data_IF_639233180490
#
_entry.id   IF_639233180490
#
_cell.length_a   1.000
_cell.length_b   1.000
_cell.length_c   1.000
_cell.angle_alpha   90.00
_cell.angle_beta   90.00
_cell.angle_gamma   90.00
#
_symmetry.space_group_name_H-M   'P 1'
#
loop_
_entity.id
_entity.type
_entity.pdbx_description
1 polymer ?
#
# COMPACT_ATOMS: atom_id res chain seq x y z
N UNK A 1 7.47 4.51 -36.60
CA UNK A 1 8.14 4.47 -35.48
C UNK A 1 8.24 5.39 -34.47
N UNK A 2 7.80 6.30 -33.74
CA UNK A 2 7.50 6.91 -32.62
C UNK A 2 8.95 6.87 -31.84
N UNK A 3 9.57 7.84 -31.70
CA UNK A 3 10.47 7.79 -30.80
C UNK A 3 10.45 7.32 -29.88
N UNK A 4 11.35 6.51 -28.69
CA UNK A 4 10.47 5.98 -27.67
C UNK A 4 10.59 7.69 -26.72
N UNK A 5 9.75 8.29 -25.93
CA UNK A 5 9.75 9.10 -25.46
C UNK A 5 10.84 8.95 -23.96
N UNK A 6 11.45 9.41 -24.23
CA UNK A 6 12.83 9.17 -22.89
C UNK A 6 12.10 10.70 -22.14
N UNK A 7 11.56 9.91 -21.10
CA UNK A 7 11.05 10.87 -20.08
C UNK A 7 12.27 11.60 -19.41
N UNK A 8 11.97 12.67 -18.61
CA UNK A 8 12.74 13.15 -18.17
C UNK A 8 12.59 12.82 -16.67
N UNK A 9 13.69 12.22 -16.09
CA UNK A 9 14.02 11.96 -14.28
C UNK A 9 13.08 12.71 -13.51
N UNK A 10 11.48 11.32 -12.73
CA UNK A 10 10.63 11.91 -11.96
C UNK A 10 9.68 12.77 -12.80
N UNK A 11 9.49 12.57 -14.35
CA UNK A 11 8.67 13.19 -14.56
C UNK A 11 7.43 11.84 -14.81
N UNK A 12 6.17 12.78 -14.12
CA UNK A 12 5.11 12.01 -14.19
C UNK A 12 3.95 11.91 -15.19
N UNK A 13 4.05 10.31 -15.54
CA UNK A 13 3.19 10.17 -16.59
C UNK A 13 1.76 9.57 -16.19
N UNK A 14 0.54 9.99 -16.28
CA UNK A 14 -0.43 8.87 -16.31
C UNK A 14 -1.20 8.92 -17.25
N UNK A 15 -2.08 7.58 -17.58
CA UNK A 15 -3.04 7.25 -18.73
C UNK A 15 -4.09 6.72 -17.61
N UNK A 16 -5.59 7.02 -17.89
CA UNK A 16 -6.76 6.30 -17.35
C UNK A 16 -7.41 5.91 -18.94
N UNK A 17 -8.07 4.84 -18.43
CA UNK A 17 -9.24 4.14 -19.19
C UNK A 17 -10.43 3.99 -18.39
N UNK A 18 -11.42 3.33 -19.23
CA UNK A 18 -12.78 3.08 -18.78
C UNK A 18 -12.91 1.67 -19.31
N UNK A 19 -13.09 0.72 -18.69
CA UNK A 19 -13.63 -1.05 -18.92
C UNK A 19 -14.88 -0.66 -19.34
N UNK A 20 -15.85 0.19 -18.91
CA UNK A 20 -17.29 0.10 -19.33
C UNK A 20 -18.23 -0.76 -18.41
N UNK A 21 -17.54 -1.19 -17.45
CA UNK A 21 -18.07 -2.46 -17.32
C UNK A 21 -17.55 -3.94 -17.79
N UNK A 22 -17.19 -4.07 -18.31
CA UNK A 22 -16.14 -5.43 -18.84
C UNK A 22 -15.17 -5.62 -18.59
N UNK A 23 -14.54 -6.63 -18.19
CA UNK A 23 -13.61 -7.11 -18.10
C UNK A 23 -12.10 -7.14 -18.83
N UNK A 24 -12.04 -5.95 -19.90
CA UNK A 24 -11.49 -6.28 -20.91
C UNK A 24 -10.33 -4.83 -20.29
N UNK A 25 -8.97 -5.36 -20.78
CA UNK A 25 -7.97 -4.21 -20.59
C UNK A 25 -7.50 -4.09 -21.60
N UNK A 26 -6.62 -2.30 -21.54
CA UNK A 26 -7.20 -1.33 -20.52
C UNK A 26 -8.42 -0.52 -20.94
N UNK A 27 -8.94 -1.07 -21.79
CA UNK A 27 -10.32 0.00 -22.11
C UNK A 27 -10.46 1.12 -23.10
N UNK A 28 -11.32 2.26 -22.89
CA UNK A 28 -10.71 3.11 -23.84
C UNK A 28 -10.36 4.44 -23.00
N UNK A 29 -9.13 4.67 -23.35
CA UNK A 29 -8.59 6.29 -22.97
C UNK A 29 -9.70 7.49 -22.76
N UNK A 30 -9.67 7.38 -21.37
CA UNK A 30 -10.56 9.36 -21.10
C UNK A 30 -9.82 10.15 -20.21
N UNK A 31 -8.72 9.66 -20.41
CA UNK A 31 -7.72 10.82 -19.21
C UNK A 31 -6.07 10.62 -19.94
N UNK A 32 -5.56 11.99 -19.76
CA UNK A 32 -3.99 11.47 -19.79
C UNK A 32 -3.73 12.47 -19.17
N UNK A 33 -1.55 12.07 -19.38
CA UNK A 33 -1.34 13.32 -18.41
C UNK A 33 -1.48 15.10 -18.65
N UNK A 34 -1.91 15.35 -18.12
CA UNK A 34 -2.28 16.95 -18.20
C UNK A 34 -3.37 17.52 -18.68
N UNK A 35 -4.55 16.64 -19.16
CA UNK A 35 -5.93 16.89 -19.27
C UNK A 35 -6.57 16.89 -18.36
N UNK A 36 -7.95 18.17 -18.16
CA UNK A 36 -8.50 18.60 -17.45
C UNK A 36 -9.57 17.05 -16.71
N UNK A 37 -10.14 17.41 -15.89
CA UNK A 37 -11.40 16.29 -15.16
C UNK A 37 -12.04 16.43 -16.33
N UNK A 38 -12.73 14.89 -16.80
CA UNK A 38 -14.00 15.10 -17.69
C UNK A 38 -15.45 14.66 -16.62
N UNK A 39 -14.70 14.98 -15.47
CA UNK A 39 -16.08 15.45 -14.61
C UNK A 39 -16.69 13.59 -14.08
N UNK A 40 -15.91 12.68 -14.66
CA UNK A 40 -16.44 11.40 -13.76
C UNK A 40 -15.69 11.00 -12.73
N UNK A 41 -16.03 11.21 -11.41
CA UNK A 41 -15.48 10.86 -10.27
C UNK A 41 -14.52 9.56 -9.82
N UNK A 42 -14.62 8.78 -10.49
CA UNK A 42 -13.44 7.42 -10.47
C UNK A 42 -12.41 8.17 -11.30
N UNK A 43 -12.27 8.15 -12.35
CA UNK A 43 -11.36 8.61 -13.47
C UNK A 43 -10.67 9.67 -12.76
N UNK A 44 -11.70 10.84 -11.47
CA UNK A 44 -10.79 12.08 -11.27
C UNK A 44 -9.71 11.74 -10.22
N UNK A 45 -10.48 10.89 -9.41
CA UNK A 45 -9.78 9.92 -8.25
C UNK A 45 -8.84 8.83 -8.42
N UNK A 46 -8.51 8.36 -9.40
CA UNK A 46 -7.08 7.55 -10.13
C UNK A 46 -6.71 8.40 -10.74
N UNK A 47 -6.70 9.65 -11.42
CA UNK A 47 -6.14 10.44 -11.61
C UNK A 47 -5.29 11.13 -10.92
N UNK A 48 -5.77 11.57 -9.67
CA UNK A 48 -5.17 12.40 -8.60
C UNK A 48 -4.65 11.39 -7.60
N UNK A 49 -5.48 10.55 -7.11
CA UNK A 49 -4.05 9.59 -6.24
C UNK A 49 -3.08 8.94 -7.00
N UNK A 50 -2.73 8.59 -8.27
CA UNK A 50 -1.85 8.03 -9.35
C UNK A 50 -0.38 9.17 -9.17
N UNK A 51 -1.08 10.45 -9.22
CA UNK A 51 -0.04 11.25 -9.13
C UNK A 51 0.62 11.67 -8.22
N UNK A 52 -0.26 11.61 -6.67
CA UNK A 52 0.04 12.02 -5.57
C UNK A 52 1.03 10.88 -5.23
N UNK A 53 0.67 9.54 -5.84
CA UNK A 53 1.63 8.41 -4.95
C UNK A 53 3.41 8.38 -5.66
N UNK A 54 3.02 8.80 -6.86
CA UNK A 54 3.99 9.32 -7.73
C UNK A 54 4.96 9.92 -7.10
N UNK A 55 4.39 11.53 -7.19
CA UNK A 55 4.97 12.72 -6.22
C UNK A 55 5.63 12.05 -4.85
N UNK A 56 4.87 11.38 -4.35
CA UNK A 56 5.22 10.76 -2.82
C UNK A 56 6.68 9.66 -3.13
N UNK A 57 6.48 9.06 -3.94
CA UNK A 57 8.01 8.09 -3.85
C UNK A 57 9.04 9.11 -4.56
N UNK A 58 8.96 9.75 -5.29
CA UNK A 58 9.99 10.67 -6.11
C UNK A 58 10.29 11.78 -5.10
N UNK A 59 9.83 12.52 -4.47
CA UNK A 59 10.14 13.71 -3.71
C UNK A 59 10.29 13.12 -1.96
N UNK A 60 10.46 12.16 -1.72
CA UNK A 60 10.57 11.87 -0.60
C UNK A 60 11.90 10.74 -0.78
N UNK A 61 11.51 9.93 -1.76
CA UNK A 61 12.66 8.57 -1.82
C UNK A 61 13.33 8.85 -3.26
N UNK A 62 12.82 9.78 -4.07
CA UNK A 62 14.19 9.99 -4.83
C UNK A 62 13.85 8.72 -6.20
N UNK A 63 12.91 7.93 -5.82
CA UNK A 63 12.25 7.31 -7.04
C UNK A 63 11.48 7.36 -8.13
N UNK A 64 11.70 7.06 -9.17
CA UNK A 64 11.19 7.58 -10.30
C UNK A 64 10.04 6.54 -10.79
N UNK A 65 8.89 6.64 -10.18
CA UNK A 65 7.59 5.84 -10.64
C UNK A 65 8.26 4.82 -10.11
N UNK A 66 7.17 3.52 -10.15
CA UNK A 66 6.91 2.15 -9.93
C UNK A 66 8.19 1.34 -9.95
N UNK A 67 8.92 1.60 -11.12
CA UNK A 67 10.04 0.49 -11.72
C UNK A 67 11.24 1.42 -11.50
N UNK A 68 11.37 2.44 -10.64
CA UNK A 68 12.55 3.67 -10.83
C UNK A 68 13.07 3.98 -12.55
N UNK A 69 12.40 3.83 -12.90
CA UNK A 69 12.84 4.30 -14.29
C UNK A 69 11.93 5.12 -15.27
N UNK A 70 10.78 5.64 -14.68
CA UNK A 70 9.70 6.44 -15.15
C UNK A 70 8.49 5.75 -15.86
N UNK A 71 8.09 4.58 -15.17
CA UNK A 71 6.96 3.67 -15.86
C UNK A 71 5.90 4.76 -15.86
N UNK A 72 4.66 4.73 -16.97
CA UNK A 72 3.84 5.69 -17.12
C UNK A 72 2.41 5.22 -16.08
N UNK A 73 2.24 5.59 -15.59
CA UNK A 73 0.90 5.35 -14.51
C UNK A 73 -0.20 4.95 -15.31
N UNK A 74 -0.82 3.85 -15.33
CA UNK A 74 -1.79 3.25 -15.95
C UNK A 74 -3.28 2.96 -15.19
N UNK A 75 -4.41 3.05 -14.86
CA UNK A 75 -4.98 3.22 -14.44
C UNK A 75 -6.67 2.72 -15.47
N UNK A 76 -7.17 1.90 -14.95
CA UNK A 76 -8.36 1.26 -15.24
C UNK A 76 -9.77 1.42 -14.35
N UNK A 77 -10.84 2.03 -14.85
CA UNK A 77 -11.61 2.11 -13.61
C UNK A 77 -12.96 1.66 -14.67
N UNK A 78 -14.12 1.24 -13.75
CA UNK A 78 -15.40 1.04 -13.90
C UNK A 78 -15.34 -1.02 -14.77
N UNK A 79 -14.30 -1.33 -14.29
CA UNK A 79 -13.56 -2.58 -14.63
C UNK A 79 -14.98 -3.88 -13.92
N UNK A 80 -15.68 -4.47 -14.39
CA UNK A 80 -16.85 -5.55 -14.32
C UNK A 80 -17.81 -4.70 -14.04
N UNK A 81 -18.81 -5.58 -13.72
CA UNK A 81 -20.00 -4.97 -13.04
C UNK A 81 -20.18 -5.15 -11.44
N UNK A 82 -20.25 -4.61 -10.83
CA UNK A 82 -20.21 -4.42 -9.35
C UNK A 82 -18.74 -5.26 -8.55
N UNK A 83 -17.61 -5.26 -9.29
CA UNK A 83 -16.63 -5.55 -8.92
C UNK A 83 -16.18 -5.21 -7.61
N UNK A 84 -16.34 -6.16 -6.74
CA UNK A 84 -15.65 -5.59 -5.30
C UNK A 84 -13.86 -5.69 -4.95
N UNK A 85 -13.33 -4.98 -6.00
CA UNK A 85 -11.66 -5.23 -5.61
C UNK A 85 -11.23 -3.87 -6.48
N UNK A 86 -9.81 -3.79 -6.47
CA UNK A 86 -8.94 -2.90 -6.52
C UNK A 86 -7.46 -4.33 -6.70
N UNK A 87 -6.76 -3.61 -7.78
CA UNK A 87 -5.75 -4.71 -7.90
C UNK A 87 -4.79 -3.85 -9.19
N UNK A 88 -3.15 -4.10 -8.40
CA UNK A 88 -2.27 -4.41 -9.72
C UNK A 88 -2.02 -5.34 -10.40
N UNK A 89 -1.69 -5.25 -11.86
CA UNK A 89 -1.92 -6.78 -12.55
C UNK A 89 -0.11 -6.97 -12.83
N UNK A 90 0.40 -6.45 -12.41
CA UNK A 90 1.76 -6.31 -13.06
C UNK A 90 2.44 -5.36 -13.92
N UNK A 91 1.57 -4.60 -14.98
CA UNK A 91 1.32 -3.45 -15.96
C UNK A 91 0.63 -2.50 -15.25
N UNK A 92 -0.44 -2.56 -14.80
CA UNK A 92 -1.48 -1.13 -14.51
C UNK A 92 -2.06 -1.47 -13.07
N UNK A 93 -2.80 0.00 -12.57
CA UNK A 93 -4.03 -0.53 -11.59
C UNK A 93 -5.30 -0.90 -12.72
N UNK A 94 -6.16 -1.78 -11.70
CA UNK A 94 -7.56 -1.94 -12.24
C UNK A 94 -8.67 -1.48 -11.06
N UNK A 95 -9.70 -1.15 -10.97
CA UNK A 95 -10.58 -0.20 -9.84
C UNK A 95 -12.07 -1.12 -10.21
N UNK A 96 -12.49 -2.01 -9.57
CA UNK A 96 -14.21 -1.77 -9.33
C UNK A 96 -14.88 -0.88 -8.86
N UNK A 97 -16.32 -0.88 -9.29
CA UNK A 97 -16.70 0.64 -8.23
C UNK A 97 -17.68 0.42 -6.93
N UNK A 98 -17.34 -1.17 -6.67
CA UNK A 98 -17.78 -1.99 -5.24
C UNK A 98 -19.56 -2.35 -6.12
N UNK A 99 -20.46 -2.47 -5.12
CA UNK A 99 -21.72 -3.56 -5.10
C UNK A 99 -22.76 -1.73 -4.71
N UNK A 100 -21.94 -1.15 -3.72
CA UNK A 100 -22.99 0.08 -3.34
C UNK A 100 -23.74 -0.55 -1.67
N UNK A 101 -23.37 -1.63 -1.56
CA UNK A 101 -24.22 -2.55 -0.11
C UNK A 101 -23.08 -2.93 0.34
N UNK A 102 -22.07 -3.14 0.50
CA UNK A 102 -20.68 -3.52 0.83
C UNK A 102 -19.47 -2.48 0.57
N UNK A 103 -19.18 -2.02 -0.42
CA UNK A 103 -18.07 -1.52 -0.93
C UNK A 103 -18.79 -0.45 -1.44
N UNK A 104 -18.17 0.80 -1.74
CA UNK A 104 -17.96 2.17 -2.37
C UNK A 104 -17.40 1.46 -3.50
N UNK A 105 -16.89 2.86 -4.58
CA UNK A 105 -15.67 2.35 -5.42
C UNK A 105 -14.65 2.30 -4.74
N UNK A 106 -13.03 2.02 -5.59
CA UNK A 106 -12.46 1.33 -5.21
C UNK A 106 -10.91 2.62 -5.28
N UNK A 107 -11.68 3.50 -6.46
CA UNK A 107 -10.62 4.61 -6.67
C UNK A 107 -11.15 5.72 -5.23
N UNK A 108 -12.13 5.54 -4.00
CA UNK A 108 -12.21 6.57 -3.31
C UNK A 108 -11.01 6.46 -2.07
N UNK A 109 -10.54 5.66 -1.62
CA UNK A 109 -9.33 5.75 -0.65
C UNK A 109 -8.00 5.75 -1.08
N UNK A 110 -7.68 6.86 -1.24
CA UNK A 110 -6.02 6.79 -1.88
C UNK A 110 -4.74 5.79 -0.85
N UNK A 111 -5.37 5.57 0.16
CA UNK A 111 -4.32 4.99 0.66
C UNK A 111 -3.99 3.09 0.11
N UNK A 112 -5.61 3.13 -0.25
CA UNK A 112 -5.76 1.82 -1.26
C UNK A 112 -5.16 1.64 -2.85
N UNK A 113 -5.55 2.61 -3.53
CA UNK A 113 -4.65 3.05 -4.62
C UNK A 113 -2.93 3.47 -4.22
N UNK A 114 -2.37 3.44 -3.54
CA UNK A 114 -1.16 3.63 -3.00
C UNK A 114 -0.96 2.21 -2.57
N UNK A 115 -1.37 1.55 -2.08
CA UNK A 115 -1.16 0.11 -1.66
C UNK A 115 -0.61 -0.52 -2.54
N UNK A 116 -1.97 -0.60 -3.88
CA UNK A 116 -1.61 -1.57 -5.19
C UNK A 116 -0.57 -1.17 -5.78
N UNK A 117 -0.25 0.66 -6.07
CA UNK A 117 0.99 0.73 -6.30
C UNK A 117 2.05 0.55 -5.93
N UNK A 118 2.26 0.29 -4.69
CA UNK A 118 3.47 -0.53 -4.24
C UNK A 118 3.56 -1.81 -4.24
N UNK A 119 2.37 -2.56 -4.44
CA UNK A 119 3.21 -3.77 -5.19
C UNK A 119 4.29 -3.76 -6.23
N UNK A 120 4.42 -2.74 -6.73
CA UNK A 120 4.64 -2.78 -8.14
C UNK A 120 6.29 -2.15 -7.71
N UNK A 121 6.74 -1.67 -6.75
CA UNK A 121 7.66 -1.41 -5.76
C UNK A 121 8.58 -2.31 -5.66
N UNK A 122 7.57 -3.11 -4.74
CA UNK A 122 8.26 -4.34 -4.04
C UNK A 122 8.71 -4.82 -4.88
N UNK A 123 7.68 -5.70 -6.02
CA UNK A 123 8.03 -6.57 -7.66
C UNK A 123 9.01 -5.91 -7.69
N UNK A 124 9.58 -5.24 -8.51
CA UNK A 124 11.17 -4.60 -8.90
C UNK A 124 12.05 -4.84 -8.10
N UNK A 125 11.67 -4.34 -6.87
CA UNK A 125 13.04 -4.34 -5.30
C UNK A 125 13.17 -5.70 -5.00
N UNK A 126 12.62 -5.53 -4.33
CA UNK A 126 12.47 -6.82 -3.18
C UNK A 126 12.16 -8.38 -3.98
N UNK A 127 11.31 -8.99 -4.82
CA UNK A 127 10.92 -10.02 -5.31
C UNK A 127 10.12 -10.69 -4.30
N UNK A 128 9.39 -10.05 -3.63
CA UNK A 128 8.75 -11.14 -1.91
C UNK A 128 8.22 -12.16 -3.13
N UNK A 129 7.99 -13.41 -2.63
CA UNK A 129 7.31 -14.35 -2.76
C UNK A 129 6.10 -14.18 -2.28
N UNK A 130 4.81 -14.08 -3.21
CA UNK A 130 3.29 -13.89 -2.42
C UNK A 130 2.92 -15.50 -1.52
N UNK A 131 3.51 -15.53 -0.86
CA UNK A 131 3.56 -16.90 -0.26
C UNK A 131 3.71 -16.59 1.37
N UNK A 132 3.06 -17.04 2.54
CA UNK A 132 3.15 -17.22 3.80
C UNK A 132 3.70 -16.12 4.58
N UNK A 133 4.92 -15.93 5.08
CA UNK A 133 5.78 -14.57 6.17
C UNK A 133 6.01 -13.48 4.51
N UNK A 134 6.89 -14.30 3.60
CA UNK A 134 7.17 -13.15 2.36
C UNK A 134 6.14 -12.58 2.02
N UNK A 135 4.56 -13.25 1.51
CA UNK A 135 3.72 -12.90 1.16
C UNK A 135 2.87 -11.43 2.30
N UNK A 136 2.98 -11.95 3.30
CA UNK A 136 2.45 -11.24 4.63
C UNK A 136 3.02 -9.80 4.17
N UNK A 137 4.40 -10.23 4.58
CA UNK A 137 5.17 -9.07 4.08
C UNK A 137 5.22 -8.11 2.96
N UNK A 138 4.91 -8.55 1.47
CA UNK A 138 4.53 -7.94 0.93
C UNK A 138 3.38 -7.06 1.10
N UNK A 139 2.49 -7.77 1.43
CA UNK A 139 0.78 -6.97 1.67
C UNK A 139 1.57 -5.90 2.80
N UNK A 140 2.30 -6.34 3.69
CA UNK A 140 2.62 -5.24 4.60
C UNK A 140 3.04 -3.94 4.06
N UNK A 141 3.45 -4.17 3.31
CA UNK A 141 4.70 -3.08 2.52
C UNK A 141 3.52 -2.35 1.65
N UNK A 142 2.72 -3.09 0.87
CA UNK A 142 1.82 -2.47 0.44
C UNK A 142 1.17 -1.29 1.23
N UNK A 143 0.83 -1.86 2.76
CA UNK A 143 -0.42 -0.86 3.42
C UNK A 143 0.78 -0.02 4.21
N UNK A 144 1.78 -0.34 4.73
CA UNK A 144 2.59 0.86 4.91
C UNK A 144 2.95 1.90 3.54
N UNK A 145 3.19 1.55 2.70
CA UNK A 145 3.10 2.85 1.69
C UNK A 145 1.94 3.28 1.09
N UNK A 146 1.05 2.36 1.36
CA UNK A 146 -0.60 3.21 1.20
C UNK A 146 -0.44 3.96 2.44
N UNK A 147 -0.69 4.19 3.69
CA UNK A 147 -0.85 5.01 4.78
C UNK A 147 0.54 6.09 5.02
N UNK A 148 1.69 6.01 4.22
CA UNK A 148 2.37 7.16 4.45
C UNK A 148 1.96 8.12 3.00
N UNK A 149 1.63 7.64 2.02
CA UNK A 149 1.06 8.43 1.29
C UNK A 149 0.10 9.63 1.73
N UNK A 150 -1.21 8.63 2.28
CA UNK A 150 -2.16 8.85 2.60
C UNK A 150 -2.19 10.36 3.68
N UNK A 151 -1.15 9.98 4.61
CA UNK A 151 -0.38 10.90 5.64
C UNK A 151 0.41 11.70 4.85
N UNK A 152 0.83 11.47 4.32
CA UNK A 152 1.97 12.80 3.21
C UNK A 152 0.67 14.00 2.39
N UNK A 153 -0.27 13.19 1.79
CA UNK A 153 -1.32 13.91 1.28
C UNK A 153 -1.73 14.93 2.58
N UNK A 154 -2.40 14.13 3.33
CA UNK A 154 -3.15 15.09 4.58
C UNK A 154 -1.71 16.10 5.84
N UNK A 155 -0.94 15.97 5.33
CA UNK A 155 0.09 16.16 5.83
C UNK A 155 0.05 16.01 7.35
N UNK A 156 -0.03 15.14 7.27
CA UNK A 156 -0.41 14.58 9.32
C UNK A 156 0.75 13.66 9.59
N UNK A 157 1.01 13.51 11.17
CA UNK A 157 2.40 13.25 11.74
C UNK A 157 1.55 11.64 12.31
N UNK A 158 2.78 11.02 12.73
CA UNK A 158 2.23 9.86 13.22
C UNK A 158 1.40 9.83 14.45
N UNK A 159 1.38 10.81 15.20
CA UNK A 159 0.42 10.82 16.10
C UNK A 159 -0.79 11.40 15.54
N UNK A 160 -1.20 11.76 14.58
CA UNK A 160 -2.35 12.74 14.20
C UNK A 160 -3.10 11.85 13.34
N UNK A 161 -2.65 10.44 12.65
CA UNK A 161 -3.10 9.70 11.48
C UNK A 161 -3.88 8.55 12.38
N UNK A 162 -4.86 8.37 11.48
CA UNK A 162 -5.60 7.21 11.65
C UNK A 162 -5.21 5.47 11.48
N UNK A 163 -3.99 5.40 10.91
CA UNK A 163 -3.61 4.15 10.55
C UNK A 163 -4.27 3.23 10.08
N UNK A 164 -5.56 3.53 9.72
CA UNK A 164 -6.61 2.56 9.01
C UNK A 164 -6.07 2.55 7.62
N UNK A 165 -6.55 1.46 6.38
CA UNK A 165 -6.35 1.24 5.17
C UNK A 165 -7.70 1.05 4.89
N UNK A 166 -8.34 1.88 3.59
CA UNK A 166 -9.79 1.74 3.47
C UNK A 166 -10.57 2.21 3.86
N UNK A 167 -10.53 3.67 4.37
CA UNK A 167 -11.36 4.65 5.11
C UNK A 167 -12.36 5.47 4.04
N UNK A 168 -13.70 5.48 4.34
CA UNK A 168 -14.55 5.50 2.95
C UNK A 168 -14.98 4.58 2.46
N UNK A 169 -14.31 3.72 2.35
CA UNK A 169 -14.58 2.31 1.55
C UNK A 169 -15.91 1.69 1.41
N UNK A 170 -15.75 1.09 2.85
CA UNK A 170 -17.08 0.77 3.13
C UNK A 170 -18.47 1.07 3.15
N UNK A 171 -19.24 0.70 2.42
CA UNK A 171 -20.80 1.16 2.42
C UNK A 171 -21.35 1.68 3.93
N UNK A 172 -22.04 2.79 3.46
CA UNK A 172 -23.02 3.49 5.16
C UNK A 172 -23.35 2.57 5.59
N UNK A 173 -24.00 1.55 5.24
CA UNK A 173 -24.50 0.23 6.07
C UNK A 173 -23.80 -0.52 7.00
N UNK A 174 -22.28 -0.35 6.22
CA UNK A 174 -21.55 -1.35 7.31
C UNK A 174 -20.62 -0.70 8.43
N UNK A 175 -20.71 -1.64 9.67
CA UNK A 175 -20.11 -1.41 10.74
C UNK A 175 -18.97 -1.74 10.59
N UNK A 176 -17.79 -0.77 10.45
CA UNK A 176 -16.64 -1.13 9.71
C UNK A 176 -16.25 0.70 9.89
N UNK A 177 -14.96 0.84 10.30
CA UNK A 177 -13.80 2.16 9.53
C UNK A 177 -13.21 1.85 8.74
N UNK A 178 -12.54 0.94 8.02
CA UNK A 178 -11.73 0.76 7.24
C UNK A 178 -12.07 -0.85 6.70
N UNK A 179 -10.67 -1.30 5.83
CA UNK A 179 -10.35 -2.42 5.51
C UNK A 179 -9.57 -2.92 6.56
N UNK A 180 -8.68 -2.40 7.33
CA UNK A 180 -7.87 -2.66 8.21
C UNK A 180 -7.09 -1.75 9.09
N UNK A 181 -6.82 -1.77 9.96
CA UNK A 181 -5.78 -1.28 11.11
C UNK A 181 -4.59 -1.31 11.26
N UNK A 182 -4.15 -0.40 11.13
CA UNK A 182 -2.18 -0.78 11.18
C UNK A 182 -1.97 -0.81 12.83
N UNK A 183 -2.82 0.14 13.60
CA UNK A 183 -2.61 0.56 15.18
C UNK A 183 -3.17 -1.00 15.73
N UNK A 184 -4.51 -1.30 15.64
CA UNK A 184 -5.46 -2.04 16.00
C UNK A 184 -5.63 -3.31 15.25
N UNK A 185 -4.68 -4.34 14.37
CA UNK A 185 -5.11 -5.07 13.93
C UNK A 185 -6.12 -6.68 14.49
N UNK A 186 -7.38 -6.51 13.54
CA UNK A 186 -8.56 -7.48 13.85
C UNK A 186 -9.26 -6.44 14.63
N UNK A 187 -9.74 -5.05 14.44
CA UNK A 187 -10.53 -4.05 14.84
C UNK A 187 -11.10 -3.42 13.95
N UNK A 188 -10.78 -3.39 12.46
CA UNK A 188 -11.01 -2.35 11.51
C UNK A 188 -12.56 -2.62 11.02
N UNK A 189 -13.32 -3.58 11.39
CA UNK A 189 -14.55 -4.06 11.48
C UNK A 189 -15.09 -4.79 11.89
N UNK A 190 -16.65 -5.10 11.87
CA UNK A 190 -17.44 -6.32 12.65
C UNK A 190 -18.51 -6.18 12.33
N UNK A 191 -18.91 -6.56 11.08
CA UNK A 191 -20.65 -6.53 10.29
C UNK A 191 -20.76 -7.61 10.48
N UNK A 192 -22.04 -8.22 9.81
CA UNK A 192 -22.96 -9.43 9.78
C UNK A 192 -22.38 -9.24 8.60
N UNK A 193 -22.29 -8.92 7.67
CA UNK A 193 -22.15 -9.25 6.37
C UNK A 193 -20.60 -9.96 5.95
N UNK A 194 -19.45 -8.71 6.57
CA UNK A 194 -18.13 -8.89 6.62
C UNK A 194 -17.38 -10.29 8.09
N UNK A 195 -18.29 -10.40 8.44
CA UNK A 195 -18.11 -10.66 9.79
C UNK A 195 -17.03 -9.69 10.77
N UNK A 196 -15.90 -10.62 11.47
CA UNK A 196 -14.90 -9.43 12.35
C UNK A 196 -13.65 -9.67 11.42
N UNK A 197 -13.21 -8.34 11.22
CA UNK A 197 -11.71 -8.39 10.82
C UNK A 197 -10.93 -9.89 11.88
N UNK A 198 -9.91 -10.61 10.81
CA UNK A 198 -9.76 -11.76 11.57
C UNK A 198 -7.85 -11.17 11.80
N UNK A 199 -7.41 -10.19 11.40
CA UNK A 199 -6.11 -10.30 11.47
C UNK A 199 -5.02 -10.39 12.62
N UNK A 200 -4.41 -10.89 13.07
CA UNK A 200 -3.96 -10.91 14.34
C UNK A 200 -3.01 -9.59 14.54
N UNK A 201 -2.56 -9.18 15.56
CA UNK A 201 -1.81 -8.01 15.53
C UNK A 201 -0.21 -8.55 16.74
N UNK A 202 0.06 -9.85 16.99
CA UNK A 202 1.10 -10.39 17.37
C UNK A 202 1.41 -11.71 16.90
N UNK A 203 2.47 -12.12 16.70
CA UNK A 203 3.27 -13.80 16.60
C UNK A 203 2.04 -14.59 17.05
N UNK A 204 2.17 -14.70 18.57
CA UNK A 204 1.31 -15.99 19.30
C UNK A 204 -0.29 -16.24 18.47
N UNK A 205 -0.75 -15.10 17.77
CA UNK A 205 -1.97 -15.23 17.07
C UNK A 205 -1.75 -15.57 15.89
N UNK A 206 -0.53 -15.99 15.34
CA UNK A 206 -0.40 -15.94 13.52
C UNK A 206 -1.10 -17.51 13.59
N UNK A 207 -1.78 -17.12 11.87
CA UNK A 207 -2.51 -17.94 11.19
C UNK A 207 -2.08 -18.73 10.19
N UNK A 208 -1.96 -19.91 10.61
CA UNK A 208 -1.55 -20.53 9.87
C UNK A 208 -2.58 -21.53 8.71
N UNK A 209 -2.85 -21.33 7.75
CA UNK A 209 -3.55 -21.30 7.09
C UNK A 209 -2.97 -22.17 5.38
N UNK A 210 -4.19 -22.84 4.13
CA UNK A 210 -3.39 -22.86 3.36
C UNK A 210 -4.13 -21.82 2.37
N UNK A 211 -5.38 -21.20 2.77
CA UNK A 211 -5.96 -20.15 2.65
C UNK A 211 -5.02 -18.75 2.03
N UNK A 212 -5.79 -18.07 1.58
CA UNK A 212 -4.90 -16.75 0.76
C UNK A 212 -3.40 -16.28 0.74
N UNK A 213 -2.80 -17.58 -0.03
CA UNK A 213 -1.49 -17.75 -0.48
C UNK A 213 -0.44 -18.37 1.20
N UNK A 214 -1.47 -19.02 2.26
CA UNK A 214 -0.71 -19.13 3.41
C UNK A 214 -1.12 -17.86 4.84
N UNK A 215 -2.39 -17.37 4.11
CA UNK A 215 -2.48 -15.74 4.91
C UNK A 215 -1.83 -14.51 4.83
N UNK A 216 -1.98 -14.33 3.49
CA UNK A 216 -1.03 -12.99 3.24
C UNK A 216 -1.83 -11.52 4.00
N UNK A 217 -3.18 -11.81 3.24
CA UNK A 217 -3.56 -10.40 4.16
C UNK A 217 -4.28 -10.70 5.23
N UNK A 218 -4.09 -12.24 6.08
CA UNK A 218 -4.15 -12.06 7.60
C UNK A 218 -3.20 -11.51 8.69
N UNK A 219 -1.85 -12.01 8.51
CA UNK A 219 -0.68 -12.09 8.65
C UNK A 219 0.29 -10.67 8.66
N UNK A 220 -0.04 -10.14 7.52
CA UNK A 220 0.18 -8.69 7.36
C UNK A 220 0.01 -7.54 8.63
N UNK A 221 -1.39 -7.57 9.65
CA UNK A 221 -1.09 -7.40 10.42
C UNK A 221 0.08 -7.14 11.51
N UNK A 222 0.31 -8.62 11.62
CA UNK A 222 1.60 -8.20 12.66
C UNK A 222 2.69 -7.44 12.23
N UNK A 223 3.39 -7.20 11.21
CA UNK A 223 4.13 -6.32 10.63
C UNK A 223 3.96 -5.08 10.49
N UNK A 224 2.36 -4.72 10.03
CA UNK A 224 1.61 -3.50 9.70
C UNK A 224 1.71 -2.65 11.28
N UNK A 225 1.38 -3.28 12.32
CA UNK A 225 1.51 -2.92 13.76
C UNK A 225 2.78 -2.98 14.15
N UNK A 226 4.19 -3.58 13.97
CA UNK A 226 5.51 -3.40 14.57
C UNK A 226 5.54 -1.62 13.67
N UNK A 227 5.14 -1.31 12.46
CA UNK A 227 5.56 -0.18 11.52
C UNK A 227 5.00 0.70 12.60
N UNK A 228 3.49 0.68 12.63
CA UNK A 228 2.54 1.70 13.40
C UNK A 228 3.43 1.98 14.93
N UNK A 229 4.17 0.63 15.84
CA UNK A 229 4.31 1.14 16.74
C UNK A 229 5.92 2.10 16.54
N UNK A 230 6.87 1.76 15.81
CA UNK A 230 7.93 1.79 15.23
C UNK A 230 7.69 3.37 15.18
N UNK A 231 6.70 3.96 14.26
CA UNK A 231 6.58 5.08 13.48
C UNK A 231 6.19 6.22 14.48
N UNK A 232 5.27 5.88 15.43
CA UNK A 232 4.68 6.54 16.53
C UNK A 232 5.96 6.67 17.73
N UNK A 233 6.61 6.01 18.10
CA UNK A 233 7.71 6.17 19.20
C UNK A 233 8.28 6.98 18.80
N UNK A 234 8.94 6.99 17.57
CA UNK A 234 10.00 7.78 16.54
C UNK A 234 9.12 9.25 16.65
N UNK A 235 7.97 9.38 16.23
CA UNK A 235 7.24 10.41 15.83
C UNK A 235 7.69 11.37 15.07
N UNK A 236 6.99 12.66 14.58
CA UNK A 236 6.74 13.30 13.66
C UNK A 236 6.17 12.66 12.22
N UNK A 237 6.82 13.08 10.98
CA UNK A 237 6.70 12.10 9.86
C UNK A 237 6.83 11.07 9.71
N UNK A 238 5.58 9.63 9.98
CA UNK A 238 6.40 8.54 9.78
C UNK A 238 7.44 8.05 8.00
N UNK A 239 6.74 8.96 7.24
CA UNK A 239 7.60 8.85 6.13
C UNK A 239 8.91 8.78 5.91
N UNK A 240 9.40 9.67 6.85
CA UNK A 240 10.71 10.02 7.20
C UNK A 240 11.39 8.87 7.73
N UNK A 241 12.13 8.74 8.91
CA UNK A 241 12.72 8.06 9.74
C UNK A 241 12.37 6.51 9.72
N UNK A 242 11.18 6.06 9.98
CA UNK A 242 10.63 4.82 9.92
C UNK A 242 10.49 4.37 8.73
N UNK A 243 9.56 5.55 7.94
CA UNK A 243 9.51 4.99 6.58
C UNK A 243 10.85 4.89 5.68
N UNK A 244 12.14 5.40 5.41
CA UNK A 244 13.34 5.00 5.35
C UNK A 244 14.30 4.65 5.54
N UNK A 245 13.64 3.21 6.85
CA UNK A 245 14.13 2.34 7.15
C UNK A 245 13.66 1.11 6.56
N UNK A 246 12.43 1.12 6.13
CA UNK A 246 11.34 0.34 5.55
C UNK A 246 11.74 0.20 4.00
N UNK A 247 11.60 1.69 3.41
CA UNK A 247 11.76 1.94 2.25
C UNK A 247 13.78 1.35 2.23
N UNK A 248 14.32 1.32 2.40
CA UNK A 248 16.06 1.36 2.43
C UNK A 248 16.13 -0.30 2.41
N UNK A 249 15.41 -0.77 3.09
CA UNK A 249 15.21 -2.47 3.44
C UNK A 249 14.50 -3.21 2.06
N UNK A 250 13.16 -2.93 1.54
CA UNK A 250 12.68 -3.07 0.32
C UNK A 250 13.62 -3.19 -0.76
N UNK A 251 14.76 -2.35 -0.75
CA UNK A 251 16.10 -2.17 -1.64
C UNK A 251 16.90 -2.77 -1.21
N UNK A 252 17.29 -3.27 0.01
CA UNK A 252 18.02 -4.24 -0.02
C UNK A 252 18.46 -5.49 0.01
N UNK A 253 19.74 -5.87 -1.57
CA UNK A 253 19.83 -6.94 -1.90
C UNK A 253 19.87 -8.48 -1.06
N UNK A 254 20.11 -7.93 -0.01
CA UNK A 254 20.17 -8.47 1.35
C UNK A 254 18.65 -9.31 1.63
N UNK A 255 17.67 -8.66 1.33
CA UNK A 255 16.42 -9.38 1.90
C UNK A 255 16.02 -10.40 0.59
N UNK A 256 15.95 -11.56 1.15
CA UNK A 256 15.93 -13.15 0.51
C UNK A 256 14.14 -12.99 0.06
N UNK A 257 13.54 -13.04 -1.33
CA UNK A 257 12.50 -12.96 -2.18
C UNK A 257 11.64 -13.82 -1.02
N UNK A 258 12.09 -14.71 0.00
CA UNK A 258 11.31 -16.16 0.98
C UNK A 258 11.58 -15.58 2.18
N UNK A 259 11.83 -14.23 3.06
CA UNK A 259 12.37 -13.45 4.28
C UNK A 259 11.13 -13.96 4.86
N UNK A 260 11.48 -14.39 6.06
CA UNK A 260 10.43 -13.79 7.19
C UNK A 260 10.51 -12.70 7.86
N UNK A 261 9.05 -12.65 8.52
CA UNK A 261 9.02 -11.36 9.95
C UNK A 261 10.74 -11.10 10.01
N UNK A 262 11.70 -12.23 11.08
CA UNK A 262 12.59 -11.74 12.06
C UNK A 262 13.72 -11.42 10.68
N UNK A 263 13.83 -12.26 9.31
CA UNK A 263 15.02 -11.41 8.24
C UNK A 263 14.64 -10.02 8.15
N UNK A 264 13.39 -9.76 7.52
CA UNK A 264 13.20 -8.51 7.79
C UNK A 264 13.33 -7.29 8.95
N UNK A 265 12.47 -7.26 9.81
CA UNK A 265 12.97 -6.94 11.34
C UNK A 265 14.51 -6.66 11.34
N UNK A 266 15.58 -7.45 11.10
CA UNK A 266 16.88 -7.26 11.68
C UNK A 266 17.17 -5.88 10.67
N UNK A 267 16.81 -6.14 9.01
CA UNK A 267 17.44 -5.28 8.08
C UNK A 267 16.59 -4.08 8.81
N UNK A 268 15.78 -3.66 8.93
CA UNK A 268 14.50 -2.50 9.64
C UNK A 268 15.69 -2.20 10.60
N UNK A 269 15.86 -2.76 11.44
CA UNK A 269 16.84 -2.26 12.43
C UNK A 269 18.10 -1.77 12.01
N UNK A 270 19.37 -2.48 11.09
CA UNK A 270 19.92 -2.08 10.57
C UNK A 270 20.20 -0.70 9.71
N UNK A 271 18.97 -0.31 8.98
CA UNK A 271 18.87 0.83 8.04
C UNK A 271 18.20 1.86 9.04
N UNK A 272 17.51 1.42 10.16
CA UNK A 272 16.95 2.56 11.08
C UNK A 272 18.57 3.52 11.58
N UNK A 273 19.25 2.25 12.27
CA UNK A 273 20.89 2.47 12.27
C UNK A 273 21.64 3.45 11.50
N UNK A 274 21.59 2.88 10.80
CA UNK A 274 22.79 3.23 9.38
C UNK A 274 22.34 4.91 9.32
N UNK A 275 20.95 5.19 9.02
CA UNK A 275 20.77 6.49 8.39
C UNK A 275 19.71 7.43 9.40
N UNK A 276 19.27 6.75 10.56
CA UNK A 276 18.62 7.68 11.49
C UNK A 276 19.72 7.67 13.02
N UNK A 277 20.33 6.63 13.04
CA UNK A 277 20.92 6.48 14.87
C UNK A 277 20.41 5.24 15.65
N UNK A 278 21.00 5.16 16.80
CA UNK A 278 20.87 3.98 17.88
C UNK A 278 19.47 4.22 18.16
N UNK A 279 19.11 5.39 18.55
CA UNK A 279 17.75 5.75 18.66
C UNK A 279 16.42 5.49 18.08
N UNK A 280 16.39 5.66 16.91
CA UNK A 280 15.55 5.17 16.02
C UNK A 280 15.35 3.78 15.88
N UNK A 281 16.73 3.02 15.75
CA UNK A 281 16.83 1.20 15.88
C UNK A 281 16.52 0.91 17.08
N UNK A 282 16.69 1.39 18.27
CA UNK A 282 16.04 0.81 19.04
C UNK A 282 14.56 1.32 19.45
N UNK A 283 13.90 2.18 18.87
CA UNK A 283 12.41 1.77 18.89
C UNK A 283 11.74 0.81 17.74
N UNK A 284 12.47 0.91 16.46
CA UNK A 284 12.10 -0.11 15.65
C UNK A 284 12.35 -1.64 16.43
N UNK A 285 13.41 -1.86 17.14
CA UNK A 285 13.93 -3.04 17.66
C UNK A 285 12.75 -3.66 18.39
N UNK A 286 12.22 -2.87 19.58
CA UNK A 286 11.22 -2.60 20.41
C UNK A 286 10.08 -2.76 20.06
N UNK A 287 9.70 -2.11 18.39
CA UNK A 287 7.87 -2.45 18.12
C UNK A 287 8.10 -4.37 17.63
N UNK A 288 9.26 -4.72 16.98
CA UNK A 288 9.41 -5.91 16.59
C UNK A 288 9.12 -6.75 17.25
N UNK A 289 10.10 -6.13 18.76
CA UNK A 289 9.49 -7.47 20.07
C UNK A 289 8.30 -7.45 20.71
N UNK A 290 7.53 -6.09 20.51
CA UNK A 290 6.09 -5.91 20.80
C UNK A 290 5.39 -6.58 20.20
N UNK A 291 5.47 -6.90 18.90
CA UNK A 291 4.39 -7.87 18.00
C UNK A 291 5.30 -8.86 18.25
N UNK A 292 5.95 -9.81 18.88
CA UNK A 292 6.43 -10.91 19.23
C UNK A 292 7.16 -11.65 18.15
N UNK A 293 8.00 -11.10 17.16
CA UNK A 293 8.81 -10.73 16.19
C UNK A 293 10.18 -11.78 16.67
N UNK A 294 10.81 -10.26 17.45
CA UNK A 294 11.93 -10.61 18.04
C UNK A 294 11.75 -10.90 19.50
#
# INVERSE_FOLDING_TARGET
PAAPHVNKAGQLERDIYDAKQTQELPGTQVRYEGQPSNGDVAVDEAYEYLGITHDFFWKEYQRDSLDNKGLILTGTVHYGREYQNAFWNGQQMVFGDGDGEIFNRFTIAIDVVAHELSHGVTETEAGLIYFEQSGALNESLSDVFGSLVKQYHLKQTADKADWLIGEGLLAKGINGKGLRSMSEPGTAYNDPLLGKDPQPAHMKDFIKTREDNGGVHLNSGIPNRAFYLAATEIGGYAWEKAGYAWYDTVCDRQLAQNADFAAFAKLTIHHGEKRSGKAVAAAIQQAWKDVGVL
#
